data_IF_064752737609
#
_entry.id   IF_064752737609
#
_cell.length_a   1.000
_cell.length_b   1.000
_cell.length_c   1.000
_cell.angle_alpha   90.00
_cell.angle_beta   90.00
_cell.angle_gamma   90.00
#
_symmetry.space_group_name_H-M   'P 1'
#
loop_
_entity.id
_entity.type
_entity.pdbx_description
1 polymer ?
#
# COMPACT_ATOMS: atom_id res chain seq x y z
N UNK A 1 -4.35 19.99 25.82
CA UNK A 1 -3.23 19.10 25.00
C UNK A 1 -3.71 17.59 24.09
N UNK A 2 -5.07 17.52 24.03
CA UNK A 2 -5.24 16.37 22.89
C UNK A 2 -5.53 17.27 21.50
N UNK A 3 -5.35 18.20 21.01
CA UNK A 3 -5.36 18.55 20.01
C UNK A 3 -4.14 18.18 18.68
N UNK A 4 -2.94 18.36 19.59
CA UNK A 4 -1.81 17.88 19.14
C UNK A 4 -1.28 16.40 18.58
N UNK A 5 -1.88 15.58 19.93
CA UNK A 5 -1.74 14.12 19.27
C UNK A 5 -2.89 13.81 17.99
N UNK A 6 -3.84 13.96 17.43
CA UNK A 6 -4.50 13.23 16.53
C UNK A 6 -3.97 14.43 15.30
N UNK A 7 -3.76 15.24 15.01
CA UNK A 7 -2.97 16.11 13.70
C UNK A 7 -1.35 15.24 14.11
N UNK A 8 -0.48 15.16 14.52
CA UNK A 8 0.39 14.18 14.37
C UNK A 8 0.12 12.92 13.79
N UNK A 9 -0.72 12.19 14.60
CA UNK A 9 -1.01 10.89 13.87
C UNK A 9 -1.71 11.22 12.44
N UNK A 10 -2.15 12.05 11.53
CA UNK A 10 -2.64 12.30 10.41
C UNK A 10 -1.19 12.08 10.05
N UNK A 11 -0.17 13.45 10.23
CA UNK A 11 0.89 13.42 9.20
C UNK A 11 1.43 12.02 9.39
N UNK A 12 1.55 11.54 10.40
CA UNK A 12 2.60 10.05 10.36
C UNK A 12 1.95 9.14 9.28
N UNK A 13 0.37 8.71 9.50
CA UNK A 13 -0.07 8.06 8.57
C UNK A 13 0.01 8.24 7.31
N UNK A 14 -0.02 9.88 6.91
CA UNK A 14 -0.36 10.34 5.67
C UNK A 14 1.12 9.70 4.76
N UNK A 15 2.28 10.43 5.37
CA UNK A 15 3.89 10.08 5.58
C UNK A 15 3.77 8.77 5.24
N UNK A 16 3.17 7.66 6.13
CA UNK A 16 3.57 5.81 5.57
C UNK A 16 3.01 5.82 4.03
N UNK A 17 1.49 5.77 3.43
CA UNK A 17 0.69 6.05 3.38
C UNK A 17 1.58 6.37 1.72
N UNK A 18 2.00 7.53 1.69
CA UNK A 18 3.22 8.09 0.62
C UNK A 18 4.41 7.14 0.44
N UNK A 19 5.10 6.90 1.61
CA UNK A 19 6.20 5.75 1.93
C UNK A 19 5.81 4.92 0.71
N UNK A 20 5.10 3.92 1.14
CA UNK A 20 4.05 3.15 0.88
C UNK A 20 3.65 3.03 -0.49
N UNK A 21 3.74 4.01 -1.44
CA UNK A 21 3.00 4.55 -2.83
C UNK A 21 5.05 4.43 -3.83
N UNK A 22 5.32 5.17 -3.17
CA UNK A 22 6.59 5.39 -3.53
C UNK A 22 7.30 4.28 -3.81
N UNK A 23 7.46 3.17 -2.41
CA UNK A 23 7.85 1.92 -2.60
C UNK A 23 7.42 0.97 -3.54
N UNK A 24 5.86 1.17 -4.05
CA UNK A 24 5.29 0.59 -4.79
C UNK A 24 5.92 0.79 -6.44
N UNK A 25 5.78 2.75 -6.58
CA UNK A 25 6.22 3.27 -8.37
C UNK A 25 7.39 2.63 -8.60
N UNK A 26 8.43 2.19 -7.17
CA UNK A 26 9.69 2.03 -7.51
C UNK A 26 10.04 0.77 -7.85
N UNK A 27 9.05 -0.37 -7.66
CA UNK A 27 9.02 -1.98 -7.50
C UNK A 27 9.87 -2.33 -6.67
N UNK A 28 9.76 -1.38 -5.30
CA UNK A 28 10.51 -2.04 -4.05
C UNK A 28 9.24 -3.05 -3.39
N UNK A 29 9.28 -4.06 -3.40
CA UNK A 29 8.33 -4.71 -2.79
C UNK A 29 8.62 -5.16 -1.36
N UNK A 30 9.80 -5.26 -0.91
CA UNK A 30 10.37 -5.52 0.33
C UNK A 30 10.07 -4.04 1.20
N UNK A 31 10.47 -3.13 0.68
CA UNK A 31 10.43 -2.11 1.70
C UNK A 31 9.30 -1.58 1.75
N UNK A 32 8.26 -1.68 0.80
CA UNK A 32 6.67 -1.46 0.95
C UNK A 32 6.27 -2.64 2.01
N UNK A 33 6.60 -3.86 2.17
CA UNK A 33 5.93 -4.57 3.12
C UNK A 33 6.65 -4.16 4.34
N UNK A 34 7.74 -3.74 4.30
CA UNK A 34 8.44 -3.32 5.74
C UNK A 34 7.48 -1.90 6.29
N UNK A 35 6.79 -1.44 5.33
CA UNK A 35 6.40 -0.07 6.01
C UNK A 35 4.60 -0.90 6.45
N UNK A 36 4.22 -2.11 6.36
CA UNK A 36 3.11 -2.55 6.53
C UNK A 36 2.42 -2.43 7.73
N UNK A 37 3.04 -3.49 8.82
CA UNK A 37 3.32 -3.58 10.11
C UNK A 37 3.25 -1.95 11.05
N UNK A 38 3.56 -0.67 10.12
CA UNK A 38 3.64 0.34 11.09
C UNK A 38 2.28 0.80 10.37
N UNK A 39 2.22 0.66 9.27
CA UNK A 39 0.79 1.56 8.39
C UNK A 39 -0.29 0.85 9.38
N UNK A 40 -0.68 0.01 9.98
CA UNK A 40 -1.66 -0.87 10.76
C UNK A 40 -1.86 -0.36 11.21
N UNK A 41 -0.47 -0.07 12.52
CA UNK A 41 -0.56 0.36 13.81
C UNK A 41 -1.20 1.67 14.08
N UNK A 42 -0.71 2.29 13.31
CA UNK A 42 -0.48 3.72 13.19
C UNK A 42 -2.46 4.10 12.46
N UNK A 43 -2.93 2.97 11.85
CA UNK A 43 -4.74 3.04 11.44
C UNK A 43 -5.26 2.81 12.38
N UNK A 44 -5.11 1.89 13.26
CA UNK A 44 -5.65 1.38 14.16
C UNK A 44 -5.83 2.29 15.41
N UNK A 45 -4.36 2.87 15.73
CA UNK A 45 -4.78 3.83 16.68
C UNK A 45 -5.49 5.50 16.12
N UNK A 46 -5.96 5.58 15.49
CA UNK A 46 -6.60 6.44 14.59
C UNK A 46 -8.20 6.27 14.86
N UNK A 47 -8.69 4.90 14.65
CA UNK A 47 -9.67 4.45 14.37
C UNK A 47 -10.62 3.99 15.68
N UNK A 48 -9.35 4.08 16.89
CA UNK A 48 -9.65 3.82 18.29
C UNK A 48 -10.03 5.21 18.86
N UNK A 49 -10.07 6.51 18.44
CA UNK A 49 -10.25 7.82 18.54
C UNK A 49 -11.55 8.25 18.33
N UNK A 50 -13.04 8.83 18.92
CA UNK A 50 -13.70 9.17 18.63
C UNK A 50 -13.51 10.74 17.70
N UNK A 51 -12.84 10.43 16.27
CA UNK A 51 -12.18 11.47 15.55
C UNK A 51 -12.64 12.85 15.08
N UNK A 52 -14.26 12.64 15.39
CA UNK A 52 -15.23 13.70 14.50
C UNK A 52 -15.25 14.53 15.67
N UNK A 53 -15.50 14.21 16.28
CA UNK A 53 -15.43 14.99 18.16
C UNK A 53 -14.05 15.79 18.64
N UNK A 54 -12.81 14.99 18.19
CA UNK A 54 -11.77 15.46 18.44
C UNK A 54 -11.06 16.71 17.25
N UNK A 55 -11.43 16.53 16.40
CA UNK A 55 -11.54 17.72 14.62
C UNK A 55 -12.24 18.67 14.91
N UNK A 56 -13.29 18.81 15.59
CA UNK A 56 -14.30 20.00 15.44
C UNK A 56 -14.01 20.81 16.54
N UNK A 57 -13.20 20.33 17.89
CA UNK A 57 -12.55 21.05 18.74
C UNK A 57 -11.39 21.48 18.49
N UNK A 58 -10.56 21.29 17.33
CA UNK A 58 -9.41 21.78 16.96
C UNK A 58 -9.92 23.09 16.33
N UNK A 59 -8.42 23.69 16.56
CA UNK A 59 -8.83 25.66 15.60
C UNK A 59 -8.65 25.16 14.50
N UNK A 60 -9.03 26.00 13.57
CA UNK A 60 -9.75 25.79 12.15
C UNK A 60 -8.42 25.33 11.15
N UNK A 61 -7.32 26.22 11.42
CA UNK A 61 -6.24 25.79 10.90
C UNK A 61 -5.62 24.60 10.82
N UNK A 62 -5.49 23.90 12.12
CA UNK A 62 -5.38 22.12 12.66
C UNK A 62 -6.15 21.37 11.82
N UNK A 63 -7.77 21.92 11.87
CA UNK A 63 -8.94 21.04 10.84
C UNK A 63 -8.63 21.24 9.59
N UNK A 64 -7.83 22.02 8.69
CA UNK A 64 -7.80 21.96 7.86
C UNK A 64 -6.85 21.37 6.91
N UNK A 65 -5.47 21.07 8.42
CA UNK A 65 -4.64 20.33 7.93
C UNK A 65 -4.90 19.07 8.00
N UNK A 66 -5.68 18.87 8.98
CA UNK A 66 -6.08 17.13 9.03
C UNK A 66 -6.88 16.55 7.84
N UNK A 67 -7.72 17.53 7.53
CA UNK A 67 -8.45 17.27 6.45
C UNK A 67 -7.58 16.42 4.81
N UNK A 68 -6.66 17.97 5.17
CA UNK A 68 -5.61 17.14 3.89
C UNK A 68 -4.89 16.27 3.82
N UNK A 69 -4.67 15.86 5.33
CA UNK A 69 -4.17 14.30 5.26
C UNK A 69 -4.89 13.39 4.97
N UNK A 70 -6.39 13.46 5.65
CA UNK A 70 -7.15 12.23 5.10
C UNK A 70 -7.31 12.09 3.19
N UNK A 71 -7.51 13.58 3.12
CA UNK A 71 -7.09 13.52 1.56
C UNK A 71 -6.36 12.67 0.69
N UNK A 72 -5.05 13.19 1.63
CA UNK A 72 -3.81 12.73 0.43
C UNK A 72 -3.86 10.95 0.86
N UNK A 73 -4.13 10.49 2.16
CA UNK A 73 -4.09 9.02 2.81
C UNK A 73 -4.79 8.37 1.32
N UNK A 74 -6.32 8.93 1.68
CA UNK A 74 -6.99 8.48 0.27
C UNK A 74 -6.58 8.32 -1.01
N UNK A 75 -6.06 9.24 -1.50
CA UNK A 75 -5.90 9.42 -2.70
C UNK A 75 -4.24 8.71 -2.81
N UNK A 76 -3.40 8.72 -2.15
CA UNK A 76 -2.33 7.64 -2.32
C UNK A 76 -2.71 5.85 -2.28
N UNK A 77 -3.63 5.51 -0.84
CA UNK A 77 -3.86 4.40 -1.13
C UNK A 77 -5.04 4.05 -2.43
N UNK A 78 -6.04 4.36 -3.17
CA UNK A 78 -6.49 4.34 -4.35
C UNK A 78 -5.16 3.80 -5.15
N UNK A 79 -4.03 4.90 -5.26
CA UNK A 79 -2.99 4.39 -6.31
C UNK A 79 -2.55 3.41 -6.11
N UNK A 80 -2.07 3.20 -4.85
CA UNK A 80 -1.68 1.98 -4.18
C UNK A 80 -1.86 0.69 -4.67
N UNK A 81 -3.57 0.69 -4.34
CA UNK A 81 -4.62 -0.65 -4.73
C UNK A 81 -4.58 -0.84 -6.47
N UNK A 82 -4.22 0.18 -7.32
CA UNK A 82 -4.57 0.34 -8.62
C UNK A 82 -3.02 -0.60 -8.93
N UNK A 83 -1.75 0.01 -8.86
CA UNK A 83 -0.67 -0.51 -8.81
C UNK A 83 -0.44 -2.37 -8.38
N UNK A 84 -0.78 -2.13 -7.10
CA UNK A 84 -0.74 -3.93 -6.38
C UNK A 84 -1.41 -4.87 -7.67
N UNK A 85 -3.15 -4.09 -8.24
CA UNK A 85 -3.57 -5.13 -8.71
C UNK A 85 -3.14 -5.37 -10.48
N UNK A 86 -2.73 -4.20 -11.17
CA UNK A 86 -2.34 -4.55 -12.18
C UNK A 86 -0.64 -5.47 -11.80
N UNK A 87 -0.02 -4.98 -10.63
CA UNK A 87 1.31 -6.00 -10.48
C UNK A 87 1.09 -7.42 -10.53
N UNK A 88 -0.34 -7.92 -9.63
CA UNK A 88 -0.78 -9.01 -9.60
C UNK A 88 -1.29 -9.90 -11.16
N UNK A 89 -1.81 -9.04 -11.56
CA UNK A 89 -2.41 -9.07 -13.13
C UNK A 89 -0.83 -9.74 -13.78
N UNK A 90 0.03 -8.43 -13.89
CA UNK A 90 0.91 -8.64 -14.68
C UNK A 90 1.95 -10.51 -13.91
N UNK A 91 2.16 -10.42 -13.11
CA UNK A 91 2.85 -11.68 -12.14
C UNK A 91 2.25 -13.35 -12.52
N UNK A 92 0.77 -13.39 -12.58
CA UNK A 92 0.03 -14.42 -13.19
C UNK A 92 0.30 -14.37 -14.31
N UNK A 93 -0.03 -13.58 -15.50
CA UNK A 93 0.43 -13.76 -16.71
C UNK A 93 2.13 -14.25 -17.31
N UNK A 94 2.98 -13.76 -15.93
CA UNK A 94 4.67 -14.36 -16.19
C UNK A 94 4.71 -15.82 -15.71
N UNK A 95 3.78 -16.30 -14.50
CA UNK A 95 3.48 -17.53 -13.92
C UNK A 95 3.35 -18.57 -14.57
N UNK A 96 1.81 -18.01 -15.48
CA UNK A 96 1.52 -18.77 -16.71
C UNK A 96 2.07 -19.28 -17.97
N UNK A 97 2.97 -18.50 -18.74
CA UNK A 97 4.72 -18.38 -19.68
C UNK A 97 5.48 -19.24 -19.11
N UNK A 98 5.81 -18.86 -17.80
CA UNK A 98 7.11 -19.37 -17.31
C UNK A 98 6.53 -21.65 -17.57
N UNK A 99 5.21 -21.66 -16.65
CA UNK A 99 4.47 -23.22 -16.93
C UNK A 99 4.49 -23.50 -18.11
N UNK A 100 3.80 -23.17 -19.23
CA UNK A 100 3.74 -22.95 -20.64
C UNK A 100 4.93 -23.54 -21.29
N UNK A 101 6.21 -22.95 -20.85
CA UNK A 101 7.71 -22.96 -21.08
C UNK A 101 8.16 -24.39 -20.83
N UNK A 102 7.71 -24.30 -18.79
CA UNK A 102 8.35 -25.64 -18.30
C UNK A 102 7.85 -26.74 -19.26
N UNK A 103 6.73 -26.72 -19.84
CA UNK A 103 6.06 -27.88 -20.03
C UNK A 103 6.32 -28.33 -21.77
N UNK A 104 6.68 -27.40 -22.49
CA UNK A 104 7.13 -27.47 -23.99
C UNK A 104 8.64 -28.21 -23.59
N UNK A 105 9.52 -27.35 -22.80
CA UNK A 105 10.87 -28.16 -22.45
C UNK A 105 10.89 -29.85 -22.48
N UNK A 106 9.92 -29.65 -21.57
CA UNK A 106 9.70 -31.67 -20.57
C UNK A 106 9.29 -32.21 -21.71
N UNK A 107 8.52 -31.64 -22.62
CA UNK A 107 7.90 -32.81 -24.10
C UNK A 107 8.76 -32.92 -24.63
N UNK A 108 9.68 -31.86 -24.93
CA UNK A 108 10.75 -31.91 -26.36
C UNK A 108 11.84 -32.78 -25.63
N UNK A 109 12.31 -33.00 -24.06
CA UNK A 109 13.27 -33.53 -23.51
C UNK A 109 12.58 -35.37 -23.39
N UNK A 110 11.08 -35.76 -23.73
CA UNK A 110 10.96 -36.84 -23.45
C UNK A 110 10.58 -37.47 -25.26
N UNK A 111 10.18 -36.74 -26.17
CA UNK A 111 10.36 -37.23 -27.35
C UNK A 111 12.21 -37.05 -27.62
N UNK A 112 13.04 -36.29 -27.36
CA UNK A 112 14.54 -37.03 -27.75
C UNK A 112 14.92 -38.09 -26.73
N UNK A 113 14.14 -38.45 -25.98
CA UNK A 113 14.65 -39.45 -25.13
C UNK A 113 13.85 -40.84 -25.58
N UNK A 114 13.30 -40.71 -26.91
CA UNK A 114 12.71 -41.63 -27.67
C UNK A 114 12.94 -41.99 -28.81
N UNK A 115 14.10 -41.76 -29.16
CA UNK A 115 14.99 -41.78 -30.11
C UNK A 115 16.55 -42.15 -30.51
#
# INVERSE_FOLDING_TARGET
MQGNNLLEQYEQVSYIVEQMLISALDENWDLLLSWQTKYLQLSENIMLVDDFAAIENMPLQHQGIVRMYIKNILSYQQQLTQLIIARHTQLRGLIGKHIDYHNKVGNYQKIASLV
#
